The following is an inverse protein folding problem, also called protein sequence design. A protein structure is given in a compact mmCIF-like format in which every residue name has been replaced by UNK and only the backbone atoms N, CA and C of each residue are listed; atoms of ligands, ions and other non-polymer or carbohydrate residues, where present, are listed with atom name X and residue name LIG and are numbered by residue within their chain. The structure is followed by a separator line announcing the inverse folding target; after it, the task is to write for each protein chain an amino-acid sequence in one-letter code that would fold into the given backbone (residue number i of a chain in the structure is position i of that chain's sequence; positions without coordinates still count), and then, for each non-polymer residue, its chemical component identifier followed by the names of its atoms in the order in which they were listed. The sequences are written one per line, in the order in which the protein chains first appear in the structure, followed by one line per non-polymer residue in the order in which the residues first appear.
data_IF_428922916553
#
_entry.id   IF_428922916553
#
_cell.length_a   1.000
_cell.length_b   1.000
_cell.length_c   1.000
_cell.angle_alpha   90.00
_cell.angle_beta   90.00
_cell.angle_gamma   90.00
#
_symmetry.space_group_name_H-M   'P 1'
#
loop_
_entity.id
_entity.type
_entity.pdbx_description
1 polymer ?
#
# COMPACT_ATOMS: atom_id res chain seq x y z
N UNK A 1 -13.12 -8.84 -14.11
CA UNK A 1 -12.81 -8.37 -15.36
C UNK A 1 -11.25 -8.10 -15.12
N UNK A 2 -10.58 -7.38 -14.57
CA UNK A 2 -9.12 -6.71 -14.09
C UNK A 2 -8.48 -7.72 -13.89
N UNK A 3 -8.86 -8.96 -12.66
CA UNK A 3 -7.73 -9.78 -12.24
C UNK A 3 -7.82 -10.95 -13.26
N UNK A 4 -9.11 -11.33 -14.20
CA UNK A 4 -9.07 -12.08 -15.60
C UNK A 4 -8.23 -11.64 -16.61
N UNK A 5 -8.39 -9.71 -17.00
CA UNK A 5 -7.22 -9.64 -17.70
C UNK A 5 -5.58 -9.73 -17.15
N UNK A 6 -5.60 -9.93 -16.12
CA UNK A 6 -3.70 -9.79 -15.63
C UNK A 6 -3.66 -11.49 -15.65
N UNK A 7 -4.44 -12.36 -14.99
CA UNK A 7 -4.32 -13.55 -14.61
C UNK A 7 -4.86 -14.65 -15.77
N UNK A 8 -5.69 -14.42 -16.70
CA UNK A 8 -6.20 -15.29 -17.47
C UNK A 8 -5.68 -15.98 -18.55
N UNK A 9 -6.06 -17.09 -19.11
CA UNK A 9 -5.00 -17.67 -20.36
C UNK A 9 -5.64 -16.49 -21.49
N UNK A 10 -4.80 -16.51 -22.63
CA UNK A 10 -4.76 -15.57 -23.90
C UNK A 10 -6.02 -16.13 -24.78
N UNK A 11 -6.80 -17.05 -24.16
CA UNK A 11 -8.04 -17.10 -24.79
C UNK A 11 -9.37 -17.21 -24.05
N UNK A 12 -9.09 -16.66 -22.78
CA UNK A 12 -10.10 -15.70 -21.79
C UNK A 12 -10.70 -14.16 -22.58
N UNK A 13 -11.86 -13.94 -22.57
CA UNK A 13 -12.36 -12.45 -22.42
C UNK A 13 -11.17 -11.61 -22.63
N UNK A 14 -11.02 -11.57 -21.00
CA UNK A 14 -9.84 -10.39 -20.51
C UNK A 14 -8.46 -10.70 -20.73
N UNK A 15 -8.29 -12.14 -20.75
CA UNK A 15 -6.68 -12.47 -20.98
C UNK A 15 -6.41 -12.41 -22.63
N UNK A 16 -7.45 -12.34 -23.73
CA UNK A 16 -7.40 -12.08 -24.96
C UNK A 16 -6.82 -10.55 -24.71
N UNK A 17 -7.18 -9.77 -24.41
CA UNK A 17 -7.32 -7.89 -24.47
C UNK A 17 -5.72 -8.03 -23.88
N UNK A 18 -4.75 -8.63 -23.10
CA UNK A 18 -3.36 -8.61 -22.74
C UNK A 18 -2.40 -9.17 -23.86
N UNK A 19 -3.26 -10.14 -24.35
CA UNK A 19 -2.12 -10.91 -25.31
C UNK A 19 -2.31 -9.93 -26.67
N UNK A 20 -3.26 -9.05 -27.10
CA UNK A 20 -3.57 -8.67 -28.31
C UNK A 20 -2.79 -7.29 -27.89
N UNK A 21 -2.54 -6.88 -26.73
CA UNK A 21 -1.51 -5.71 -26.17
C UNK A 21 -0.36 -6.18 -26.21
N UNK A 22 0.44 -6.97 -26.66
CA UNK A 22 1.47 -7.87 -26.48
C UNK A 22 2.01 -8.47 -24.99
N UNK A 23 1.01 -8.45 -24.44
CA UNK A 23 1.52 -9.69 -23.04
C UNK A 23 0.89 -11.20 -23.33
N UNK A 24 1.59 -11.95 -23.75
CA UNK A 24 0.44 -12.83 -24.52
C UNK A 24 0.25 -13.94 -23.01
N UNK A 25 1.22 -13.97 -21.99
CA UNK A 25 1.65 -14.20 -20.69
C UNK A 25 0.96 -14.49 -19.81
N UNK A 26 0.18 -14.71 -18.94
CA UNK A 26 -0.34 -14.19 -17.48
C UNK A 26 0.35 -13.07 -16.63
N UNK A 27 0.24 -12.35 -16.20
CA UNK A 27 1.22 -11.72 -15.24
C UNK A 27 0.59 -12.36 -13.68
N UNK A 28 2.06 -12.27 -12.83
CA UNK A 28 1.66 -12.86 -11.74
C UNK A 28 1.12 -11.81 -10.26
N UNK A 29 -0.09 -12.52 -9.90
CA UNK A 29 -0.58 -11.20 -9.35
C UNK A 29 -0.81 -11.93 -7.99
N UNK A 30 -0.64 -10.93 -6.94
CA UNK A 30 -0.18 -11.58 -5.93
C UNK A 30 -1.16 -11.11 -4.88
N UNK A 31 -1.75 -9.39 -4.72
CA UNK A 31 -1.74 -8.51 -3.69
C UNK A 31 -2.69 -8.01 -5.40
N UNK A 32 -4.19 -7.29 -4.08
CA UNK A 32 -5.37 -6.17 -4.39
C UNK A 32 -5.50 -5.20 -3.57
N UNK A 33 -5.01 -4.15 -4.27
CA UNK A 33 -5.65 -2.99 -3.07
C UNK A 33 -7.64 -2.64 -3.53
N UNK A 34 -8.10 -2.84 -2.29
CA UNK A 34 -9.37 -2.34 -2.85
C UNK A 34 -9.82 -0.44 -2.05
N UNK A 35 -9.82 0.10 -2.93
CA UNK A 35 -10.10 1.40 -2.83
C UNK A 35 -8.45 2.47 -2.60
N UNK A 36 -8.56 3.44 -2.46
CA UNK A 36 -7.50 4.41 -1.85
C UNK A 36 -7.76 5.45 -1.49
N UNK A 37 -7.39 5.97 0.02
CA UNK A 37 -7.25 6.68 0.83
C UNK A 37 -8.95 6.88 1.47
N UNK A 38 -9.54 5.09 0.93
CA UNK A 38 -11.08 5.26 1.30
C UNK A 38 -11.26 4.47 3.01
N UNK A 39 -12.32 5.86 3.69
CA UNK A 39 -12.72 5.19 5.00
C UNK A 39 -14.31 5.31 5.14
N UNK A 40 -14.48 4.03 6.60
CA UNK A 40 -15.62 4.30 6.80
C UNK A 40 -16.46 3.41 6.31
N UNK A 41 -18.06 3.35 7.15
CA UNK A 41 -18.77 2.06 7.08
C UNK A 41 -19.52 1.79 6.03
N UNK A 42 -19.45 2.64 4.81
CA UNK A 42 -20.08 2.10 3.72
C UNK A 42 -19.01 2.14 2.56
N UNK A 43 -17.72 2.35 2.73
CA UNK A 43 -16.30 1.76 2.34
C UNK A 43 -16.12 0.02 2.98
N UNK A 44 -16.68 0.07 3.79
CA UNK A 44 -16.30 -1.33 4.51
C UNK A 44 -17.37 -1.95 4.22
N UNK A 45 -18.27 -1.64 3.49
CA UNK A 45 -19.36 -2.73 3.07
C UNK A 45 -19.06 -3.17 1.99
N UNK A 46 -18.57 -1.84 0.98
CA UNK A 46 -18.14 -2.61 -0.58
C UNK A 46 -16.90 -2.94 -0.39
N UNK A 47 -15.78 -2.79 0.66
CA UNK A 47 -14.40 -3.49 0.46
C UNK A 47 -14.90 -5.28 1.31
N UNK A 48 -15.78 -5.30 2.12
CA UNK A 48 -16.33 -6.69 2.39
C UNK A 48 -16.24 -7.41 0.90
N UNK A 49 -17.59 -7.25 0.21
CA UNK A 49 -18.26 -7.51 -0.24
C UNK A 49 -17.29 -7.96 -1.70
N UNK A 50 -16.67 -7.36 -2.23
CA UNK A 50 -15.65 -7.53 -3.09
C UNK A 50 -14.36 -8.33 -2.64
N UNK A 51 -14.02 -7.93 -1.58
CA UNK A 51 -12.81 -8.98 -0.87
C UNK A 51 -13.70 -10.50 -0.79
N UNK A 52 -14.38 -11.10 -0.19
CA UNK A 52 -15.15 -12.37 0.12
C UNK A 52 -15.24 -12.56 -1.75
N UNK A 53 -15.79 -11.94 -2.51
CA UNK A 53 -16.08 -12.37 -4.14
C UNK A 53 -14.65 -12.72 -4.84
N UNK A 54 -13.11 -12.18 -4.13
CA UNK A 54 -11.77 -12.25 -4.68
C UNK A 54 -11.88 -13.27 -3.56
N UNK A 55 -11.77 -13.24 -2.51
CA UNK A 55 -11.01 -14.72 -1.83
C UNK A 55 -12.13 -16.25 -2.78
N UNK A 56 -12.81 -16.09 -2.31
CA UNK A 56 -13.76 -17.27 -3.01
C UNK A 56 -13.37 -17.64 -4.73
N UNK A 57 -12.80 -17.15 -5.64
CA UNK A 57 -12.64 -17.32 -7.33
C UNK A 57 -11.61 -17.42 -6.99
N UNK A 58 -10.30 -16.12 -6.35
CA UNK A 58 -8.76 -16.51 -6.36
C UNK A 58 -8.61 -16.48 -4.53
N UNK A 59 -8.27 -17.47 -3.85
CA UNK A 59 -7.79 -17.62 -2.78
C UNK A 59 -6.41 -17.33 -3.00
N UNK A 60 -5.58 -17.22 -3.34
CA UNK A 60 -4.15 -16.75 -3.63
C UNK A 60 -3.94 -15.35 -3.26
N UNK A 61 -4.85 -14.45 -3.75
CA UNK A 61 -4.76 -13.50 -3.93
C UNK A 61 -4.90 -12.51 -2.57
N UNK A 62 -3.62 -11.93 -2.12
CA UNK A 62 -3.98 -11.18 -0.60
C UNK A 62 -4.79 -10.05 -1.14
N UNK A 63 -5.81 -9.15 -0.22
CA UNK A 63 -6.83 -8.42 -0.50
C UNK A 63 -5.81 -7.51 0.81
N UNK A 64 -5.96 -5.99 0.20
CA UNK A 64 -5.49 -4.95 0.94
C UNK A 64 -6.78 -3.80 1.00
N UNK A 65 -6.82 -3.25 2.52
CA UNK A 65 -7.58 -2.33 2.85
C UNK A 65 -7.37 -1.35 3.14
N UNK A 66 -7.97 0.25 2.63
CA UNK A 66 -7.31 1.27 2.43
C UNK A 66 -7.82 1.87 4.28
N UNK A 67 -6.60 2.97 4.62
CA UNK A 67 -6.73 3.28 6.31
C UNK A 67 -7.51 4.26 6.09
N UNK A 68 -7.51 5.02 5.07
CA UNK A 68 -7.73 6.60 4.87
C UNK A 68 -6.50 7.19 4.45
N UNK A 69 -6.23 8.79 4.28
CA UNK A 69 -5.16 9.21 4.26
C UNK A 69 -3.69 9.48 5.68
N UNK A 70 -4.50 9.32 6.50
CA UNK A 70 -3.29 9.54 7.77
C UNK A 70 -3.28 8.48 8.44
N UNK A 71 -2.02 8.44 9.49
CA UNK A 71 -1.43 7.81 10.06
C UNK A 71 -2.17 7.79 11.74
N UNK A 72 -2.93 8.47 11.71
CA UNK A 72 -3.15 8.25 13.33
C UNK A 72 -4.34 9.38 13.83
N UNK A 73 -5.53 9.50 12.66
CA UNK A 73 -7.21 10.09 12.85
C UNK A 73 -8.16 8.22 13.20
N UNK A 74 -9.36 9.22 13.40
CA UNK A 74 -10.58 8.31 13.63
C UNK A 74 -10.55 7.54 12.27
N UNK A 75 -10.00 7.61 11.46
CA UNK A 75 -10.36 6.67 10.33
C UNK A 75 -9.78 5.69 10.02
N UNK A 76 -8.39 6.00 10.52
CA UNK A 76 -7.15 4.82 10.49
C UNK A 76 -7.53 3.90 11.80
N UNK A 77 -7.97 4.36 13.12
CA UNK A 77 -8.43 3.26 14.20
C UNK A 77 -9.32 3.02 13.79
N UNK A 78 -10.65 3.49 13.25
CA UNK A 78 -11.77 2.68 12.88
C UNK A 78 -11.43 1.07 11.90
N UNK A 79 -10.66 1.99 10.81
CA UNK A 79 -10.42 0.66 9.59
C UNK A 79 -9.67 -0.53 10.72
N UNK A 80 -8.56 -0.36 11.45
CA UNK A 80 -7.72 -0.99 12.29
C UNK A 80 -8.65 -1.84 13.24
N UNK A 81 -9.54 -0.95 13.76
CA UNK A 81 -11.01 -1.69 14.33
C UNK A 81 -11.64 -3.08 13.60
N UNK A 82 -11.94 -2.31 12.58
CA UNK A 82 -13.01 -2.97 11.75
C UNK A 82 -12.10 -4.23 11.09
N UNK A 83 -11.11 -4.30 10.63
CA UNK A 83 -10.20 -5.70 10.49
C UNK A 83 -9.99 -6.70 11.48
N UNK A 84 -9.53 -6.28 12.52
CA UNK A 84 -9.50 -6.47 13.84
C UNK A 84 -11.17 -7.72 14.20
N UNK A 85 -12.01 -7.19 13.68
CA UNK A 85 -13.35 -7.56 14.35
C UNK A 85 -14.09 -8.20 13.58
N UNK A 86 -13.26 -8.26 11.80
CA UNK A 86 -14.12 -9.07 11.16
C UNK A 86 -12.57 -10.56 11.09
N UNK A 87 -11.56 -10.64 12.00
CA UNK A 87 -10.85 -11.48 11.78
C UNK A 87 -10.52 -11.99 13.50
N UNK A 88 -11.25 -11.65 14.00
CA UNK A 88 -11.94 -12.11 14.87
C UNK A 88 -12.27 -13.65 15.31
N UNK A 89 -11.28 -14.73 16.26
CA UNK A 89 -12.21 -16.11 16.16
C UNK A 89 -11.93 -16.80 14.93
N UNK A 90 -11.09 -16.27 14.09
CA UNK A 90 -10.76 -16.85 12.52
C UNK A 90 -9.32 -17.72 12.61
N UNK A 91 -9.12 -18.87 12.37
CA UNK A 91 -7.82 -19.90 12.35
C UNK A 91 -7.18 -19.56 11.10
N UNK A 92 -7.57 -18.92 10.07
CA UNK A 92 -6.94 -18.63 8.41
C UNK A 92 -7.42 -17.03 8.05
N UNK A 93 -6.13 -17.05 7.50
CA UNK A 93 -6.82 -15.12 6.78
C UNK A 93 -8.06 -14.82 6.68
N UNK A 94 -8.29 -14.36 7.12
CA UNK A 94 -9.65 -13.46 6.36
C UNK A 94 -9.67 -12.73 5.48
N UNK A 95 -10.92 -12.06 5.04
CA UNK A 95 -11.39 -11.22 4.50
C UNK A 95 -10.00 -10.09 3.42
N UNK A 96 -9.32 -9.80 4.74
CA UNK A 96 -8.21 -8.45 5.07
C UNK A 96 -6.88 -8.89 4.83
N UNK A 97 -6.11 -9.40 4.36
CA UNK A 97 -4.86 -9.38 4.90
C UNK A 97 -3.60 -8.42 4.70
N UNK A 98 -3.52 -7.22 4.31
CA UNK A 98 -3.01 -5.87 4.44
C UNK A 98 -3.78 -4.46 4.91
N UNK A 99 -3.34 -3.65 5.87
CA UNK A 99 -4.41 -2.41 5.73
C UNK A 99 -3.34 -1.62 5.04
N UNK A 100 -3.83 -1.03 4.14
CA UNK A 100 -2.94 0.33 3.48
C UNK A 100 -2.45 1.56 4.56
N UNK A 101 -2.02 1.86 5.07
CA UNK A 101 -1.00 3.38 5.87
C UNK A 101 -0.74 3.92 5.13
N UNK A 102 -0.96 5.39 5.27
CA UNK A 102 -0.16 6.84 4.14
C UNK A 102 0.51 7.28 5.36
N UNK A 103 1.62 7.93 4.75
CA UNK A 103 2.27 9.08 6.08
C UNK A 103 2.78 9.76 4.84
N UNK A 104 2.47 11.32 4.77
CA UNK A 104 3.02 12.11 4.92
C UNK A 104 3.15 13.53 5.77
N UNK A 105 4.87 13.45 6.17
CA UNK A 105 4.94 13.94 7.24
C UNK A 105 6.19 14.85 7.39
N UNK A 106 6.29 15.57 8.55
CA UNK A 106 7.24 16.46 8.63
C UNK A 106 8.50 15.76 9.13
N UNK A 107 10.21 15.82 8.34
CA UNK A 107 11.73 15.27 8.65
C UNK A 107 11.23 14.55 10.17
N UNK A 108 10.80 15.74 11.16
CA UNK A 108 11.20 15.12 12.79
C UNK A 108 10.34 14.10 13.04
N UNK A 109 9.10 14.32 12.54
CA UNK A 109 8.13 12.90 12.94
C UNK A 109 9.11 11.33 12.47
N UNK A 110 9.38 11.35 11.30
CA UNK A 110 9.74 10.15 10.54
C UNK A 110 11.13 9.62 11.60
N UNK A 111 11.73 10.47 12.50
CA UNK A 111 12.88 10.16 13.59
C UNK A 111 12.40 9.57 14.53
N UNK A 112 11.35 10.59 14.96
CA UNK A 112 10.46 10.18 16.55
C UNK A 112 9.43 8.78 15.92
N UNK A 113 9.14 7.99 15.10
CA UNK A 113 8.29 7.28 15.13
C UNK A 113 8.66 6.01 14.71
N UNK A 114 10.06 5.92 14.86
CA UNK A 114 10.97 4.60 14.19
C UNK A 114 10.90 3.53 14.98
N UNK A 115 9.70 3.15 15.99
CA UNK A 115 9.30 2.55 16.81
C UNK A 115 8.03 1.76 16.60
N UNK A 116 7.24 2.70 15.59
CA UNK A 116 5.86 2.39 15.49
C UNK A 116 5.86 1.27 15.75
N UNK A 117 6.24 0.55 14.75
CA UNK A 117 5.77 -0.83 14.09
C UNK A 117 6.62 -1.85 15.67
N UNK A 118 7.40 -1.50 16.49
CA UNK A 118 7.54 -2.40 17.79
C UNK A 118 6.47 -2.60 18.82
N UNK A 119 5.48 -1.83 18.24
CA UNK A 119 3.88 -2.03 19.64
C UNK A 119 3.53 -2.81 18.97
N UNK A 120 3.22 -3.85 19.39
CA UNK A 120 2.73 -5.54 19.82
C UNK A 120 1.44 -4.80 20.00
N UNK A 121 1.30 -4.23 20.69
CA UNK A 121 -0.22 -4.43 21.50
C UNK A 121 -1.00 -3.57 20.25
N UNK A 122 -0.59 -2.72 19.42
CA UNK A 122 -1.15 -2.21 18.11
C UNK A 122 -1.11 -3.37 16.86
N UNK A 123 0.15 -3.78 16.72
CA UNK A 123 0.15 -4.56 15.49
C UNK A 123 0.70 -5.89 15.91
N UNK A 124 -0.08 -6.45 16.58
CA UNK A 124 0.07 -8.15 16.79
C UNK A 124 0.97 -9.01 15.62
N UNK A 125 1.78 -9.50 16.42
CA UNK A 125 2.30 -10.59 15.38
C UNK A 125 2.01 -12.13 15.41
N UNK A 126 2.32 -12.69 14.46
CA UNK A 126 1.75 -14.18 14.64
C UNK A 126 0.95 -14.03 13.21
N UNK A 127 0.23 -15.44 12.87
CA UNK A 127 -0.37 -16.30 11.46
C UNK A 127 -1.43 -15.88 11.75
N UNK A 128 -2.33 -15.55 10.45
CA UNK A 128 -3.91 -14.98 10.62
C UNK A 128 -3.90 -13.52 10.88
N UNK A 129 -3.03 -12.73 11.33
CA UNK A 129 -2.25 -11.42 11.67
C UNK A 129 -2.93 -10.60 10.41
N UNK A 130 -3.32 -9.41 10.60
CA UNK A 130 -3.10 -8.46 9.00
C UNK A 130 -2.13 -7.99 9.34
N UNK A 131 -1.14 -7.86 8.04
CA UNK A 131 0.02 -7.09 8.48
C UNK A 131 -0.35 -5.60 7.33
N UNK A 132 1.21 -4.86 7.54
CA UNK A 132 0.98 -3.70 6.88
C UNK A 132 1.32 -3.31 5.44
N UNK A 133 0.60 -2.91 4.59
CA UNK A 133 1.01 -2.09 3.43
C UNK A 133 1.42 -0.54 3.91
N UNK A 134 2.56 -0.02 3.89
CA UNK A 134 3.13 1.75 3.70
C UNK A 134 3.01 1.42 2.39
N UNK A 135 1.70 2.28 1.39
CA UNK A 135 1.71 2.48 0.05
C UNK A 135 1.98 3.53 -0.31
N UNK A 136 1.93 5.14 0.68
CA UNK A 136 2.43 5.93 0.57
C UNK A 136 3.29 6.47 1.34
N UNK A 137 4.12 7.17 1.42
CA UNK A 137 5.15 7.52 2.31
C UNK A 137 5.74 9.02 1.74
N UNK A 138 6.01 10.00 2.24
CA UNK A 138 7.30 10.91 2.12
C UNK A 138 7.52 12.00 3.39
N UNK A 139 8.64 12.41 3.15
CA UNK A 139 9.05 13.14 4.51
C UNK A 139 9.41 14.46 3.91
N UNK A 140 8.96 15.42 4.55
CA UNK A 140 9.01 16.99 3.79
C UNK A 140 10.03 18.17 5.22
N UNK A 141 10.71 18.95 4.98
CA UNK A 141 10.90 19.86 5.41
C UNK A 141 9.65 21.14 5.38
N UNK A 142 9.76 22.36 6.01
CA UNK A 142 9.65 23.12 5.44
C UNK A 142 8.60 23.86 3.99
N UNK A 143 7.84 23.84 3.72
CA UNK A 143 7.38 24.77 2.24
C UNK A 143 6.82 23.17 1.99
N UNK A 144 6.88 22.19 2.50
CA UNK A 144 6.55 20.71 1.42
C UNK A 144 8.17 20.25 0.58
N UNK A 145 9.19 20.45 0.95
CA UNK A 145 10.37 20.55 0.51
C UNK A 145 10.87 19.28 0.86
N UNK A 146 11.66 18.93 -0.20
CA UNK A 146 12.35 17.28 0.07
C UNK A 146 13.79 18.06 -0.18
N UNK A 147 14.79 17.40 0.52
CA UNK A 147 16.38 18.02 0.80
C UNK A 147 17.20 16.34 2.12
N UNK A 148 18.76 16.96 1.24
CA UNK A 148 19.20 16.20 2.09
C UNK A 148 18.95 15.30 3.40
N UNK A 149 18.18 16.12 4.32
CA UNK A 149 17.61 16.12 6.00
C UNK A 149 16.57 15.24 5.58
N UNK A 150 15.32 15.19 4.99
CA UNK A 150 14.38 14.50 4.70
C UNK A 150 14.77 13.12 4.12
N UNK A 151 15.72 13.19 2.83
CA UNK A 151 15.95 11.31 2.68
C UNK A 151 16.68 10.98 3.45
N UNK A 152 17.71 11.35 4.39
CA UNK A 152 18.10 11.12 5.86
C UNK A 152 17.20 9.87 6.63
N UNK A 153 15.99 11.09 7.04
CA UNK A 153 15.08 10.68 8.30
C UNK A 153 14.38 10.04 7.56
N UNK A 154 13.97 10.00 6.35
CA UNK A 154 13.21 8.64 4.94
C UNK A 154 14.39 7.39 5.57
N UNK A 155 15.23 7.19 5.02
CA UNK A 155 16.37 6.22 5.27
C UNK A 155 16.30 5.49 6.80
N UNK A 156 16.69 6.49 7.80
CA UNK A 156 16.07 6.33 9.34
C UNK A 156 14.99 5.30 9.60
N UNK A 157 14.13 5.98 9.04
CA UNK A 157 12.63 4.93 9.12
C UNK A 157 12.67 3.93 8.33
N UNK A 158 13.08 3.76 7.14
CA UNK A 158 13.35 2.34 6.45
C UNK A 158 13.90 1.41 7.15
N UNK A 159 14.71 1.51 7.92
CA UNK A 159 15.31 0.91 8.80
C UNK A 159 14.71 -0.04 10.24
N UNK A 160 13.45 0.90 10.52
CA UNK A 160 12.31 0.18 11.61
C UNK A 160 11.49 -0.49 10.53
N UNK A 161 11.38 -0.36 9.32
CA UNK A 161 10.69 -0.90 8.36
C UNK A 161 10.98 -2.55 8.04
N UNK A 162 12.28 -2.51 7.76
CA UNK A 162 13.29 -3.74 7.40
C UNK A 162 12.91 -4.65 8.82
N UNK A 163 12.95 -3.85 10.01
CA UNK A 163 13.37 -4.83 11.22
C UNK A 163 12.00 -4.97 11.14
N UNK A 164 11.06 -4.94 10.83
CA UNK A 164 9.75 -5.35 11.60
C UNK A 164 8.91 -5.94 9.87
N UNK A 165 9.56 -6.40 9.22
CA UNK A 165 9.26 -7.06 7.67
C UNK A 165 8.23 -8.43 8.32
N UNK A 166 8.22 -8.50 9.42
CA UNK A 166 7.28 -9.49 9.31
C UNK A 166 5.76 -9.48 10.03
N UNK A 167 5.87 -7.69 10.14
CA UNK A 167 4.50 -6.87 10.29
C UNK A 167 4.57 -6.01 8.92
N UNK A 168 5.48 -5.38 8.23
CA UNK A 168 5.31 -4.43 7.20
C UNK A 168 5.81 -5.47 6.10
N UNK A 169 5.08 -5.84 4.74
CA UNK A 169 5.16 -6.44 4.31
C UNK A 169 5.78 -6.20 3.03
N UNK A 170 5.12 -4.78 2.56
CA UNK A 170 5.21 -4.38 1.73
C UNK A 170 5.21 -2.34 1.93
N UNK A 171 6.12 -1.59 1.24
CA UNK A 171 6.36 -0.03 1.22
C UNK A 171 6.58 0.56 0.10
N UNK A 172 5.76 1.71 -0.33
CA UNK A 172 5.93 2.24 -1.70
C UNK A 172 6.38 3.91 -1.55
N UNK A 173 7.07 4.50 -2.15
CA UNK A 173 7.28 5.51 -1.73
C UNK A 173 6.22 6.38 -2.65
N UNK A 174 5.81 7.60 -2.74
CA UNK A 174 4.44 8.27 -3.03
C UNK A 174 4.91 9.88 -2.91
N UNK A 175 5.14 10.56 -3.70
CA UNK A 175 5.63 10.44 -5.63
C UNK A 175 6.40 9.96 -5.38
N UNK A 176 6.52 8.81 -6.19
CA UNK A 176 7.83 8.48 -6.95
C UNK A 176 8.66 9.38 -8.09
N UNK A 177 8.19 9.67 -9.15
CA UNK A 177 8.60 10.19 -10.29
C UNK A 177 8.14 11.75 -10.22
N UNK A 178 8.99 12.60 -10.74
CA UNK A 178 8.17 13.99 -11.12
C UNK A 178 8.90 14.28 -12.67
N UNK A 179 8.02 14.63 -13.13
CA UNK A 179 9.26 15.78 -14.24
C UNK A 179 9.72 16.74 -14.10
N UNK A 180 10.74 17.11 -14.35
CA UNK A 180 11.15 18.81 -14.15
C UNK A 180 9.91 20.10 -14.94
N UNK A 181 9.50 20.98 -14.30
CA UNK A 181 8.48 22.13 -14.67
C UNK A 181 7.23 21.58 -14.63
N UNK A 182 6.93 20.32 -14.36
CA UNK A 182 5.74 19.47 -14.69
C UNK A 182 5.01 18.99 -13.82
N UNK A 183 5.35 19.07 -12.54
CA UNK A 183 5.20 18.53 -11.22
C UNK A 183 3.39 19.38 -10.84
N UNK A 184 2.63 18.06 -10.33
CA UNK A 184 1.36 18.72 -9.19
C UNK A 184 1.88 18.52 -7.95
N UNK A 185 2.60 17.65 -7.57
CA UNK A 185 2.91 17.10 -6.31
C UNK A 185 4.71 17.61 -5.54
N UNK A 186 4.38 17.64 -4.40
CA UNK A 186 5.67 17.94 -3.68
C UNK A 186 5.62 17.21 -1.87
N UNK A 187 6.78 16.48 -1.70
CA UNK A 187 8.09 15.92 -2.56
C UNK A 187 7.78 14.87 -3.49
N UNK A 188 9.08 15.01 -4.42
CA UNK A 188 8.62 13.55 -5.39
C UNK A 188 10.21 13.33 -5.38
N UNK A 189 10.28 11.70 -5.02
CA UNK A 189 11.73 11.25 -4.73
C UNK A 189 12.64 11.33 -5.66
N UNK A 190 11.76 11.07 -7.34
CA UNK A 190 12.87 10.98 -8.00
C UNK A 190 12.29 12.44 -9.44
N UNK A 191 12.88 13.43 -9.74
CA UNK A 191 13.15 14.15 -10.77
C UNK A 191 13.72 14.20 -11.94
N UNK A 192 13.34 13.74 -12.96
CA UNK A 192 13.38 13.09 -14.44
C UNK A 192 13.61 14.90 -15.34
N UNK A 193 14.71 15.09 -16.30
CA UNK A 193 14.49 15.92 -17.08
C UNK A 193 14.40 15.39 -18.37
N UNK A 194 14.21 15.77 -19.92
CA UNK A 194 14.50 15.36 -20.74
C UNK A 194 15.48 14.14 -21.19
N UNK A 195 16.48 15.08 -21.04
CA UNK A 195 17.88 14.43 -20.99
C UNK A 195 17.98 12.50 -20.40
N UNK A 196 17.07 12.59 -19.18
CA UNK A 196 16.99 11.35 -18.48
C UNK A 196 16.47 9.84 -19.63
N UNK A 197 15.28 10.88 -19.77
CA UNK A 197 14.44 9.30 -20.72
C UNK A 197 15.16 9.16 -21.97
N UNK A 198 15.99 9.66 -22.53
CA UNK A 198 16.71 9.43 -23.84
C UNK A 198 17.65 8.35 -24.05
N UNK A 199 18.17 7.95 -22.27
CA UNK A 199 19.17 7.33 -22.49
C UNK A 199 19.04 5.78 -21.99
N UNK A 200 17.52 5.33 -21.87
CA UNK A 200 16.65 4.21 -22.22
C UNK A 200 15.85 3.88 -23.12
#
# INVERSE_FOLDING_TARGET
DMIERATGPATSKWGKIRAEAGHPQPFKLNYLGIGNEDCGQDYFARFKYVAEAVKEKYPHIKTIISSGYTYNDVNFHNTWSQVRAWEKGKKTAGICDLVDEHYYNESAWFLTNGKRYDNLDFYPRGEGQPKVFIGEYASWVDGRRNNLYAALTEAAYMTSIERNGDIVEISSYAPLFAKEGSTQWVPDMISVSYTHLRAH
#
